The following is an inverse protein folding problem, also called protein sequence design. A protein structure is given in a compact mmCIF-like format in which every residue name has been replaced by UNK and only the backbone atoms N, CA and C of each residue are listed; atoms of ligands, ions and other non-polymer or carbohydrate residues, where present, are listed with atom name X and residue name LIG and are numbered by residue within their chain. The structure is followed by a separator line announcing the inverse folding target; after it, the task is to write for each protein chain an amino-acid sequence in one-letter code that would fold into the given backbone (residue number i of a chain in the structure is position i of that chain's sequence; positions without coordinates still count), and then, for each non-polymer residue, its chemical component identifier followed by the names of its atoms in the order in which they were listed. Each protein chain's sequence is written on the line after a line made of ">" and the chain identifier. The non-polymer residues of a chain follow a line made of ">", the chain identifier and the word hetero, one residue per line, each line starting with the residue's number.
data_IF_461813860644
#
_entry.id   IF_461813860644
#
_cell.length_a   1.000
_cell.length_b   1.000
_cell.length_c   1.000
_cell.angle_alpha   90.00
_cell.angle_beta   90.00
_cell.angle_gamma   90.00
#
_symmetry.space_group_name_H-M   'P 1'
#
loop_
_entity.id
_entity.type
_entity.pdbx_description
1 polymer ?
#
# COMPACT_ATOMS: atom_id res chain seq x y z
N UNK A 1 -10.96 4.62 -14.04
CA UNK A 1 -9.29 5.67 -14.65
C UNK A 1 -8.43 5.51 -13.40
N UNK A 2 -8.80 6.06 -12.28
CA UNK A 2 -7.73 6.30 -11.23
C UNK A 2 -7.08 4.61 -10.56
N UNK A 3 -8.46 3.94 -10.71
CA UNK A 3 -7.96 2.54 -10.30
C UNK A 3 -7.08 1.95 -10.95
N UNK A 4 -7.54 2.06 -12.65
CA UNK A 4 -7.06 1.14 -13.50
C UNK A 4 -5.17 1.69 -13.70
N UNK A 5 -4.73 3.20 -12.92
CA UNK A 5 -3.36 3.41 -13.11
C UNK A 5 -3.40 4.35 -13.94
N UNK A 6 -4.06 4.97 -14.59
CA UNK A 6 -4.07 6.01 -15.49
C UNK A 6 -4.52 7.30 -14.55
N UNK A 7 -3.24 8.20 -15.66
CA UNK A 7 -3.60 9.81 -14.91
C UNK A 7 -3.38 10.87 -15.46
N UNK A 8 -3.25 10.67 -16.87
CA UNK A 8 -3.12 11.61 -17.67
C UNK A 8 -4.12 12.51 -18.08
N UNK A 9 -3.56 13.70 -18.42
CA UNK A 9 -5.16 14.65 -18.77
C UNK A 9 -5.71 14.88 -17.95
N UNK A 10 -6.03 14.87 -16.67
CA UNK A 10 -6.80 14.82 -15.49
C UNK A 10 -7.71 14.04 -15.33
N UNK A 11 -7.69 13.12 -16.51
CA UNK A 11 -8.87 11.81 -16.64
C UNK A 11 -9.22 11.03 -15.22
N UNK A 12 -8.39 11.36 -14.09
CA UNK A 12 -8.66 10.27 -12.79
C UNK A 12 -8.75 11.41 -11.53
N UNK A 13 -9.08 12.28 -11.96
CA UNK A 13 -9.97 13.38 -10.98
C UNK A 13 -11.32 12.83 -10.44
N UNK A 14 -11.35 12.49 -9.40
CA UNK A 14 -13.15 12.42 -8.84
C UNK A 14 -13.17 13.16 -7.82
N UNK A 15 -12.72 14.71 -7.66
CA UNK A 15 -13.28 15.53 -6.89
C UNK A 15 -15.12 16.03 -6.86
N UNK A 16 -15.22 15.75 -8.50
CA UNK A 16 -17.10 16.20 -8.55
C UNK A 16 -17.60 14.88 -7.84
N UNK A 17 -17.29 14.09 -6.84
CA UNK A 17 -18.04 13.53 -6.10
C UNK A 17 -18.37 14.59 -4.81
N UNK A 18 -17.58 15.46 -4.47
CA UNK A 18 -17.74 16.04 -3.28
C UNK A 18 -18.41 17.65 -3.76
N UNK A 19 -19.50 17.70 -2.87
CA UNK A 19 -20.52 19.29 -2.75
C UNK A 19 -19.37 20.40 -2.86
N UNK A 20 -18.61 20.63 -2.67
CA UNK A 20 -18.03 21.75 -2.61
C UNK A 20 -17.85 21.80 -4.17
N UNK A 21 -17.22 21.52 -4.71
CA UNK A 21 -16.85 20.67 -6.39
C UNK A 21 -17.94 21.34 -7.07
N UNK A 22 -19.40 20.78 -7.04
CA UNK A 22 -20.57 21.33 -7.60
C UNK A 22 -20.93 22.84 -7.06
N UNK A 23 -20.15 23.50 -6.45
CA UNK A 23 -20.95 24.72 -5.75
C UNK A 23 -22.02 24.51 -5.06
N UNK A 24 -22.24 23.38 -4.15
CA UNK A 24 -23.25 23.87 -3.48
C UNK A 24 -22.40 23.70 -1.93
N UNK A 25 -23.40 24.42 -1.11
CA UNK A 25 -23.36 24.01 0.67
C UNK A 25 -23.64 22.92 1.63
N UNK A 26 -24.33 22.12 1.03
CA UNK A 26 -24.51 20.82 1.87
C UNK A 26 -24.04 19.81 0.71
N UNK A 27 -23.43 18.23 1.65
CA UNK A 27 -22.98 17.61 1.42
C UNK A 27 -24.47 16.32 0.89
N UNK A 28 -25.00 16.72 0.17
CA UNK A 28 -25.91 15.74 -0.18
C UNK A 28 -25.63 15.34 -1.76
N UNK A 29 -24.82 15.08 -2.29
CA UNK A 29 -24.25 14.47 -3.52
C UNK A 29 -24.54 12.90 -3.31
N UNK A 30 -25.40 12.27 -3.59
CA UNK A 30 -24.72 10.70 -3.43
C UNK A 30 -24.06 10.36 -4.60
N UNK A 31 -23.39 9.72 -4.24
CA UNK A 31 -21.84 9.32 -4.33
C UNK A 31 -21.77 7.93 -4.85
N UNK A 32 -21.08 7.66 -6.39
CA UNK A 32 -21.29 6.08 -6.47
C UNK A 32 -19.93 5.85 -7.02
N UNK A 33 -19.18 4.85 -6.38
CA UNK A 33 -17.72 4.56 -7.71
C UNK A 33 -17.93 3.45 -8.73
N UNK A 34 -19.40 3.12 -8.61
CA UNK A 34 -19.61 2.42 -10.00
C UNK A 34 -21.47 2.15 -9.78
N UNK A 35 -22.08 1.71 -10.57
CA UNK A 35 -23.88 1.97 -10.82
C UNK A 35 -24.25 0.81 -11.65
N UNK A 36 -25.36 0.64 -12.24
CA UNK A 36 -26.51 0.08 -12.98
C UNK A 36 -25.84 0.42 -14.30
N UNK A 37 -25.37 1.62 -14.51
CA UNK A 37 -25.39 2.00 -15.68
C UNK A 37 -23.94 2.13 -16.13
N UNK A 38 -23.33 1.73 -15.85
CA UNK A 38 -21.56 2.29 -15.92
C UNK A 38 -20.70 0.92 -15.14
N UNK A 39 -19.80 0.63 -16.32
CA UNK A 39 -19.20 -0.34 -16.01
C UNK A 39 -18.09 -0.96 -15.02
N UNK A 40 -18.09 -1.86 -14.04
CA UNK A 40 -17.83 -1.82 -13.17
C UNK A 40 -16.22 -1.53 -12.96
N UNK A 41 -15.87 -0.98 -11.86
CA UNK A 41 -14.18 -1.23 -11.27
C UNK A 41 -13.31 -1.94 -11.79
N UNK A 42 -14.06 -3.11 -11.06
CA UNK A 42 -13.26 -4.44 -10.81
C UNK A 42 -13.03 -5.20 -12.13
N UNK A 43 -14.22 -5.06 -12.84
CA UNK A 43 -13.91 -5.46 -14.16
C UNK A 43 -13.31 -4.67 -15.23
N UNK A 44 -12.84 -3.45 -15.14
CA UNK A 44 -11.88 -2.36 -15.64
C UNK A 44 -10.60 -2.56 -15.25
N UNK A 45 -10.43 -2.90 -14.12
CA UNK A 45 -9.56 -3.38 -13.21
C UNK A 45 -8.41 -4.83 -13.88
N UNK A 46 -9.44 -5.74 -14.05
CA UNK A 46 -8.88 -6.97 -14.24
C UNK A 46 -8.70 -7.07 -15.81
N UNK A 47 -9.41 -6.44 -16.53
CA UNK A 47 -9.60 -6.62 -18.38
C UNK A 47 -8.29 -5.40 -18.94
N UNK A 48 -8.34 -4.12 -18.37
CA UNK A 48 -7.69 -2.72 -18.66
C UNK A 48 -6.72 -2.11 -17.88
N UNK A 49 -6.30 -3.04 -16.71
CA UNK A 49 -5.22 -2.26 -15.59
C UNK A 49 -4.51 -1.93 -16.22
N UNK A 50 -3.91 -0.89 -15.83
CA UNK A 50 -1.87 -0.69 -15.94
C UNK A 50 -1.34 -1.09 -16.14
N UNK A 51 0.01 -1.71 -15.90
CA UNK A 51 1.14 -2.28 -15.23
C UNK A 51 2.66 -1.61 -15.25
N UNK A 52 3.56 -1.89 -14.48
CA UNK A 52 5.13 -1.12 -14.88
C UNK A 52 5.64 -2.52 -13.82
N UNK A 53 6.70 -2.81 -15.37
CA UNK A 53 7.60 -4.17 -14.40
C UNK A 53 6.69 -5.08 -13.58
N UNK A 54 6.69 -5.29 -12.56
CA UNK A 54 6.04 -6.87 -12.09
C UNK A 54 4.90 -6.20 -11.27
N UNK A 55 4.21 -5.38 -11.64
CA UNK A 55 3.01 -4.40 -10.93
C UNK A 55 2.00 -4.14 -11.79
N UNK A 56 1.20 -5.24 -11.66
CA UNK A 56 0.12 -5.59 -12.74
C UNK A 56 -1.25 -6.07 -11.76
N UNK A 57 -2.31 -4.89 -12.57
CA UNK A 57 -3.12 -4.17 -12.33
C UNK A 57 -4.45 -5.37 -12.32
N UNK A 58 -4.24 -5.96 -13.27
CA UNK A 58 -5.12 -6.74 -14.27
C UNK A 58 -4.98 -8.46 -13.36
N UNK A 59 -4.14 -8.81 -12.65
CA UNK A 59 -3.76 -10.03 -11.24
C UNK A 59 -4.81 -9.55 -10.74
N UNK A 60 -5.90 -10.76 -10.10
CA UNK A 60 -6.70 -10.40 -9.06
C UNK A 60 -6.28 -9.99 -7.68
N UNK A 61 -5.42 -10.43 -7.14
CA UNK A 61 -4.76 -9.84 -6.14
C UNK A 61 -4.71 -7.84 -6.00
N UNK A 62 -4.28 -7.74 -7.14
CA UNK A 62 -3.56 -6.15 -7.06
C UNK A 62 -4.94 -5.59 -7.60
N UNK A 63 -5.81 -5.74 -8.45
CA UNK A 63 -6.72 -5.70 -8.59
C UNK A 63 -8.30 -5.47 -7.45
N UNK A 64 -8.44 -6.23 -6.76
CA UNK A 64 -8.68 -6.50 -4.80
C UNK A 64 -8.16 -5.07 -4.64
N UNK A 65 -6.95 -5.14 -4.54
CA UNK A 65 -6.39 -4.21 -3.39
C UNK A 65 -6.66 -2.91 -3.96
N UNK A 66 -6.79 -2.23 -5.35
CA UNK A 66 -7.09 -1.06 -6.27
C UNK A 66 -8.64 -0.82 -5.82
N UNK A 67 -9.44 -1.70 -5.78
CA UNK A 67 -10.68 -1.32 -4.91
C UNK A 67 -10.90 -0.93 -3.42
N UNK A 68 -10.17 -1.76 -2.95
CA UNK A 68 -9.64 -1.08 -1.34
C UNK A 68 -9.32 0.21 -1.26
N UNK A 69 -7.92 0.37 -2.16
CA UNK A 69 -7.52 1.99 -1.98
C UNK A 69 -8.78 3.21 -2.95
N UNK A 70 -9.77 3.02 -4.01
CA UNK A 70 -10.86 3.39 -3.96
C UNK A 70 -11.94 3.67 -3.15
N UNK A 71 -12.11 2.82 -2.07
CA UNK A 71 -13.20 3.02 -1.01
C UNK A 71 -12.48 3.71 -0.03
N UNK A 72 -11.47 3.89 0.04
CA UNK A 72 -10.24 4.68 1.44
C UNK A 72 -10.93 5.97 0.96
N UNK A 73 -10.74 6.72 -0.31
CA UNK A 73 -11.29 8.15 -0.65
C UNK A 73 -12.52 8.26 -0.96
N UNK A 74 -13.29 7.22 -1.21
CA UNK A 74 -14.51 7.49 -1.41
C UNK A 74 -15.56 7.44 -0.64
N UNK A 75 -15.45 6.36 0.68
CA UNK A 75 -15.57 6.66 1.72
C UNK A 75 -15.82 7.99 2.74
N UNK A 76 -14.78 8.41 2.78
CA UNK A 76 -14.28 9.77 3.70
C UNK A 76 -15.24 10.50 3.10
N UNK A 77 -15.08 10.77 1.60
CA UNK A 77 -15.72 12.09 1.31
C UNK A 77 -16.36 12.37 1.70
N UNK A 78 -17.04 13.92 2.54
CA UNK A 78 -18.35 13.36 2.85
C UNK A 78 -19.53 13.94 1.55
N UNK A 79 -20.91 13.37 2.28
CA UNK A 79 -22.18 13.04 1.87
C UNK A 79 -22.42 11.35 2.00
N UNK A 80 -23.67 11.11 1.03
CA UNK A 80 -24.64 10.21 1.21
C UNK A 80 -23.25 8.97 0.11
N UNK A 81 -23.14 7.96 0.52
CA UNK A 81 -22.77 7.34 -0.96
C UNK A 81 -23.08 5.91 -1.17
N UNK A 82 -23.09 5.81 -2.45
CA UNK A 82 -24.41 4.43 -2.68
C UNK A 82 -22.98 3.46 -3.10
N UNK A 83 -23.09 2.12 -2.46
CA UNK A 83 -22.32 0.93 -3.27
C UNK A 83 -23.29 0.03 -3.94
N UNK A 84 -23.05 0.26 -4.81
CA UNK A 84 -23.68 -1.48 -5.86
C UNK A 84 -23.23 -2.58 -5.48
N UNK A 85 -24.35 -3.60 -5.53
CA UNK A 85 -24.58 -4.97 -5.12
C UNK A 85 -23.01 -5.67 -5.19
N UNK A 86 -22.59 -6.11 -4.37
CA UNK A 86 -20.88 -6.58 -4.35
C UNK A 86 -20.15 -6.08 -4.80
N UNK A 87 -20.05 -4.51 -4.55
CA UNK A 87 -19.11 -3.81 -5.45
C UNK A 87 -18.06 -3.91 -4.15
N UNK A 88 -18.52 -3.91 -2.74
CA UNK A 88 -17.76 -4.95 -1.34
C UNK A 88 -17.25 -5.48 -0.84
N UNK A 89 -16.82 -7.04 -2.40
CA UNK A 89 -16.38 -7.77 -2.75
C UNK A 89 -15.50 -8.21 -4.22
N UNK A 90 -15.38 -6.66 -4.52
CA UNK A 90 -15.18 -6.52 -5.97
C UNK A 90 -15.58 -7.27 -7.02
N UNK A 91 -17.07 -6.84 -7.13
CA UNK A 91 -17.60 -7.78 -8.00
C UNK A 91 -17.52 -7.27 -10.10
N UNK A 92 -17.02 -8.39 -10.66
CA UNK A 92 -15.97 -8.23 -11.66
C UNK A 92 -16.79 -9.05 -12.86
N UNK A 93 -18.36 -8.48 -12.82
CA UNK A 93 -18.90 -9.24 -13.88
C UNK A 93 -19.10 -7.98 -14.89
N UNK A 94 -19.21 -8.09 -16.04
CA UNK A 94 -19.52 -6.56 -17.20
C UNK A 94 -21.22 -6.42 -16.83
N UNK A 95 -20.89 -5.28 -17.23
CA UNK A 95 -22.71 -4.71 -17.25
C UNK A 95 -23.23 -5.01 -18.39
N UNK A 96 -22.50 -5.89 -19.55
CA UNK A 96 -22.76 -6.56 -20.32
C UNK A 96 -23.42 -8.00 -20.34
N UNK A 97 -22.74 -8.73 -19.25
CA UNK A 97 -23.43 -9.96 -18.97
C UNK A 97 -25.04 -10.26 -18.99
N UNK A 98 -25.37 -11.20 -20.11
CA UNK A 98 -27.21 -11.13 -20.18
C UNK A 98 -27.41 -10.30 -20.75
N UNK A 99 -26.62 -9.11 -21.23
CA UNK A 99 -27.62 -7.54 -21.52
C UNK A 99 -27.34 -6.95 -20.60
N UNK A 100 -27.61 -5.47 -20.75
CA UNK A 100 -27.46 -4.43 -19.55
C UNK A 100 -28.66 -4.43 -18.74
N UNK A 101 -29.73 -4.69 -19.21
CA UNK A 101 -31.02 -5.31 -18.08
C UNK A 101 -31.15 -6.48 -17.36
N UNK A 102 -30.26 -7.65 -18.02
CA UNK A 102 -30.01 -8.74 -17.84
C UNK A 102 -29.97 -9.25 -16.35
N UNK A 103 -30.56 -9.86 -15.35
CA UNK A 103 -29.77 -10.76 -14.37
C UNK A 103 -28.57 -10.56 -14.41
N UNK A 104 -27.53 -10.24 -12.84
CA UNK A 104 -26.46 -10.09 -13.06
C UNK A 104 -26.21 -11.57 -12.08
N UNK A 105 -25.78 -12.23 -12.12
CA UNK A 105 -24.81 -13.65 -10.99
C UNK A 105 -24.94 -12.65 -9.58
N UNK A 106 -25.64 -13.86 -8.68
CA UNK A 106 -25.47 -13.49 -7.07
C UNK A 106 -23.97 -14.21 -6.45
N UNK A 107 -22.98 -13.83 -5.99
CA UNK A 107 -21.93 -14.11 -5.73
C UNK A 107 -21.61 -13.87 -4.39
N UNK A 108 -22.36 -14.66 -3.47
CA UNK A 108 -22.36 -15.20 -2.30
C UNK A 108 -21.07 -15.74 -1.60
N UNK A 109 -20.73 -16.44 -2.85
CA UNK A 109 -19.35 -17.23 -2.45
C UNK A 109 -18.00 -16.03 -2.53
N UNK A 110 -18.06 -15.25 -3.13
CA UNK A 110 -16.97 -14.02 -2.89
C UNK A 110 -17.02 -13.59 -1.22
N UNK A 111 -17.74 -14.22 -0.39
CA UNK A 111 -17.72 -13.76 0.85
C UNK A 111 -16.31 -14.59 1.69
N UNK A 112 -16.65 -15.63 1.07
CA UNK A 112 -15.53 -16.65 1.50
C UNK A 112 -14.19 -16.67 1.13
N UNK A 113 -14.16 -15.73 -0.50
CA UNK A 113 -12.21 -15.46 -0.45
C UNK A 113 -11.74 -14.42 0.11
N UNK A 114 -10.58 -14.63 0.97
CA UNK A 114 -10.12 -14.01 2.36
C UNK A 114 -9.92 -12.05 1.55
N UNK A 115 -9.28 -12.73 0.35
CA UNK A 115 -8.71 -11.14 -0.63
C UNK A 115 -9.72 -10.03 -0.86
N UNK A 116 -11.19 -10.84 -1.35
CA UNK A 116 -12.25 -10.43 -1.41
C UNK A 116 -12.78 -9.81 -0.42
N UNK A 117 -13.06 -10.49 0.45
CA UNK A 117 -13.43 -10.17 1.90
C UNK A 117 -12.67 -9.30 2.73
N UNK A 118 -11.26 -9.19 2.55
CA UNK A 118 -10.57 -7.64 2.64
C UNK A 118 -11.03 -6.59 2.35
N UNK A 119 -12.24 -6.46 0.92
CA UNK A 119 -12.22 -5.45 0.88
C UNK A 119 -13.98 -4.93 1.25
N UNK A 120 -14.24 -5.56 1.60
CA UNK A 120 -15.67 -5.96 2.97
C UNK A 120 -15.28 -5.28 4.10
N UNK A 121 -14.12 -5.70 5.03
CA UNK A 121 -13.57 -5.27 6.34
C UNK A 121 -12.69 -3.71 6.16
N UNK A 122 -12.38 -3.31 5.17
CA UNK A 122 -12.21 -2.16 4.81
C UNK A 122 -12.84 -0.65 4.93
N UNK A 123 -13.78 -1.72 4.09
CA UNK A 123 -15.62 -0.43 3.99
C UNK A 123 -16.57 -0.35 4.75
N UNK A 124 -16.25 -2.09 6.07
CA UNK A 124 -16.52 -1.94 7.34
C UNK A 124 -16.13 -0.96 8.14
N UNK A 125 -14.58 -1.07 8.37
CA UNK A 125 -13.94 -0.26 9.14
C UNK A 125 -13.93 1.17 8.52
N UNK A 126 -14.29 1.80 7.38
CA UNK A 126 -14.60 3.35 7.45
C UNK A 126 -16.15 3.48 7.46
N UNK A 127 -17.10 2.48 7.36
CA UNK A 127 -18.11 3.21 7.42
C UNK A 127 -18.29 3.18 9.07
N UNK A 128 -17.68 2.31 10.18
CA UNK A 128 -17.62 2.22 11.33
C UNK A 128 -16.79 3.88 11.78
N UNK A 129 -15.77 4.31 10.96
CA UNK A 129 -15.28 5.14 11.53
C UNK A 129 -16.27 6.54 11.12
N UNK A 130 -16.80 6.46 10.24
CA UNK A 130 -18.00 7.56 9.82
C UNK A 130 -18.85 7.91 10.64
N UNK A 131 -19.37 6.92 10.91
CA UNK A 131 -20.45 6.65 12.27
C UNK A 131 -20.12 7.11 13.71
N UNK A 132 -19.07 7.01 13.65
CA UNK A 132 -18.41 7.30 15.05
C UNK A 132 -17.35 8.54 14.93
N UNK A 133 -16.73 9.29 14.09
CA UNK A 133 -16.33 10.53 14.18
C UNK A 133 -17.03 11.09 13.33
N UNK A 134 -17.35 12.47 14.41
CA UNK A 134 -18.01 13.65 13.33
C UNK A 134 -17.19 14.26 12.16
N UNK A 135 -15.69 13.78 11.79
CA UNK A 135 -14.75 14.90 11.49
C UNK A 135 -15.45 14.11 9.83
N UNK A 136 -16.01 12.83 9.62
CA UNK A 136 -16.07 12.56 8.54
C UNK A 136 -17.13 12.65 7.62
N UNK A 137 -17.82 13.73 8.28
CA UNK A 137 -19.03 14.47 7.96
C UNK A 137 -19.18 16.10 8.00
N UNK A 138 -17.16 16.81 8.10
CA UNK A 138 -17.61 17.73 8.40
C UNK A 138 -17.23 18.58 7.04
N UNK A 139 -17.85 19.54 6.67
CA UNK A 139 -17.32 20.31 5.67
C UNK A 139 -16.08 21.19 5.67
N UNK A 140 -15.16 20.72 6.50
CA UNK A 140 -13.52 21.31 6.33
C UNK A 140 -13.13 20.38 5.68
N UNK A 141 -12.73 20.83 4.58
CA UNK A 141 -11.76 19.50 3.97
C UNK A 141 -11.47 19.86 2.60
N UNK A 142 -10.43 19.31 2.26
CA UNK A 142 -9.66 19.67 1.11
C UNK A 142 -8.80 18.48 0.33
N UNK A 143 -9.33 18.42 -0.48
CA UNK A 143 -8.92 16.96 -1.81
C UNK A 143 -7.72 17.63 -3.18
N UNK A 144 -7.00 16.80 -3.25
CA UNK A 144 -5.92 16.60 -3.88
C UNK A 144 -5.74 15.17 -4.93
N UNK A 145 -6.51 15.72 -5.67
CA UNK A 145 -7.32 14.16 -6.50
C UNK A 145 -6.56 14.04 -7.46
N UNK A 146 -5.97 15.06 -8.45
CA UNK A 146 -5.52 14.72 -10.21
C UNK A 146 -4.74 14.34 -10.15
N UNK A 147 -3.66 13.89 -9.43
CA UNK A 147 -2.73 13.40 -9.89
C UNK A 147 -2.75 11.68 -9.70
N UNK A 148 -1.57 10.70 -9.47
CA UNK A 148 -1.84 9.53 -9.39
C UNK A 148 -1.14 9.32 -7.60
N UNK A 149 -0.59 10.28 -7.42
CA UNK A 149 -0.56 10.36 -5.60
C UNK A 149 -1.60 11.35 -5.39
N UNK A 150 -2.72 10.95 -4.40
CA UNK A 150 -3.85 11.72 -4.47
C UNK A 150 -3.85 11.63 -2.45
N UNK A 151 -4.30 12.96 -2.02
CA UNK A 151 -4.50 13.00 -0.61
C UNK A 151 -5.90 13.56 -0.42
N UNK A 152 -6.22 13.63 0.95
CA UNK A 152 -7.30 14.04 1.28
C UNK A 152 -7.15 14.82 3.12
N UNK A 153 -7.22 16.25 3.18
CA UNK A 153 -7.49 16.36 4.55
C UNK A 153 -9.13 16.77 4.95
N UNK A 154 -9.37 16.15 6.16
CA UNK A 154 -10.62 16.55 6.68
C UNK A 154 -10.56 17.10 8.20
N UNK A 155 -11.09 17.83 8.68
CA UNK A 155 -10.84 18.67 10.17
C UNK A 155 -12.17 19.04 10.48
N UNK A 156 -12.33 18.66 11.75
CA UNK A 156 -13.08 19.42 12.69
C UNK A 156 -12.62 20.21 13.93
N UNK A 157 -13.42 20.59 14.95
CA UNK A 157 -12.96 21.39 15.93
C UNK A 157 -12.02 20.42 17.18
N UNK A 158 -11.78 18.91 16.89
CA UNK A 158 -11.80 17.91 17.52
C UNK A 158 -10.77 17.15 17.36
N UNK A 159 -10.65 16.86 15.73
CA UNK A 159 -10.44 15.79 14.99
C UNK A 159 -9.90 16.22 13.81
N UNK A 160 -8.41 15.68 13.24
CA UNK A 160 -7.87 16.32 12.12
C UNK A 160 -7.24 14.70 11.21
N UNK A 161 -7.60 14.51 9.89
CA UNK A 161 -7.69 13.31 9.15
C UNK A 161 -6.94 13.95 8.08
N UNK A 162 -5.88 13.09 7.56
CA UNK A 162 -5.26 12.84 6.40
C UNK A 162 -5.30 11.44 6.25
N UNK A 163 -5.33 11.33 4.52
CA UNK A 163 -5.72 10.13 3.81
C UNK A 163 -4.49 10.12 2.58
N UNK A 164 -3.87 9.42 2.59
CA UNK A 164 -3.00 9.30 1.48
C UNK A 164 -3.50 7.78 0.31
N UNK A 165 -2.74 8.31 -0.54
CA UNK A 165 -3.27 7.09 -1.52
C UNK A 165 -2.35 6.71 -3.34
N UNK A 166 -1.51 5.84 -3.32
CA UNK A 166 -1.13 5.96 -4.43
C UNK A 166 -1.33 5.17 -5.60
N UNK A 167 -2.34 5.87 -6.79
CA UNK A 167 -2.85 5.22 -7.39
C UNK A 167 -2.11 5.01 -8.87
N UNK A 168 -0.86 5.36 -8.65
CA UNK A 168 0.15 4.82 -9.77
C UNK A 168 0.45 3.57 -9.95
N UNK A 169 0.97 2.81 -10.89
CA UNK A 169 1.68 1.57 -10.94
C UNK A 169 3.07 1.29 -10.02
N UNK A 170 3.47 2.28 -9.92
CA UNK A 170 5.19 2.39 -8.94
C UNK A 170 5.29 2.83 -7.83
N UNK A 171 6.35 2.58 -7.01
CA UNK A 171 6.30 3.18 -5.60
C UNK A 171 6.69 4.70 -5.60
N UNK A 172 6.26 5.59 -4.91
CA UNK A 172 6.69 7.02 -4.97
C UNK A 172 6.49 7.89 -3.18
N UNK A 173 6.62 8.84 -3.70
CA UNK A 173 6.86 9.43 -2.21
C UNK A 173 5.23 10.37 -2.31
N UNK A 174 4.94 10.95 -0.99
CA UNK A 174 3.62 11.79 -1.01
C UNK A 174 4.03 13.04 -0.18
N UNK A 175 3.78 14.07 -0.07
CA UNK A 175 3.76 14.87 0.97
C UNK A 175 2.63 15.04 1.47
N UNK A 176 2.38 14.50 2.90
CA UNK A 176 0.90 14.18 3.13
C UNK A 176 0.67 15.48 3.83
N UNK A 177 1.38 16.43 4.09
CA UNK A 177 1.22 17.71 4.31
C UNK A 177 0.30 17.80 6.09
N UNK A 178 0.52 17.14 6.93
CA UNK A 178 -0.27 17.20 8.14
C UNK A 178 -0.47 18.61 8.43
N UNK A 179 -1.87 18.87 8.98
CA UNK A 179 -2.29 19.84 9.20
C UNK A 179 -1.37 19.87 10.71
N UNK A 180 -0.96 19.38 11.53
CA UNK A 180 -0.19 19.47 12.66
C UNK A 180 0.92 18.80 12.61
N UNK A 181 2.03 18.93 13.38
CA UNK A 181 3.15 18.49 14.20
C UNK A 181 2.51 17.18 14.95
N UNK A 182 3.51 16.09 16.07
CA UNK A 182 3.02 15.86 16.96
C UNK A 182 2.36 13.96 16.74
N UNK A 183 1.87 13.59 17.63
CA UNK A 183 1.18 11.35 17.32
C UNK A 183 0.58 11.87 16.40
N UNK A 184 0.36 10.65 15.46
CA UNK A 184 -0.50 10.59 14.66
C UNK A 184 -1.16 8.97 14.50
N UNK A 185 -1.70 8.51 14.22
CA UNK A 185 -2.67 6.86 14.85
C UNK A 185 -2.70 6.92 12.72
N UNK A 186 -1.88 6.06 12.39
CA UNK A 186 -2.04 4.98 11.32
C UNK A 186 -3.58 3.63 11.89
N UNK A 187 -4.43 4.30 10.97
CA UNK A 187 -6.04 3.66 11.12
C UNK A 187 -5.51 2.16 10.75
N UNK A 188 -5.14 2.25 9.60
CA UNK A 188 -5.30 0.48 9.00
C UNK A 188 -4.44 -0.57 9.34
N UNK A 189 -3.11 0.34 9.66
CA UNK A 189 -1.25 -0.33 10.52
C UNK A 189 -1.85 -0.56 12.16
N UNK A 190 -2.74 0.08 12.67
CA UNK A 190 -3.27 0.19 14.02
C UNK A 190 -1.74 0.44 14.50
N UNK A 191 -0.93 1.39 14.10
CA UNK A 191 0.36 2.31 14.03
C UNK A 191 0.07 3.47 14.66
N UNK A 192 1.64 4.74 15.28
CA UNK A 192 1.62 5.80 15.27
C UNK A 192 2.65 6.35 14.69
N UNK A 193 2.91 7.39 14.72
CA UNK A 193 4.01 8.35 13.55
C UNK A 193 4.06 9.33 14.56
N UNK A 194 4.98 9.68 14.65
CA UNK A 194 5.21 10.92 15.40
C UNK A 194 6.06 12.12 14.05
N UNK A 195 5.38 12.94 14.20
CA UNK A 195 5.64 14.18 13.23
C UNK A 195 6.08 14.59 13.29
N UNK A 196 7.39 15.44 13.04
CA UNK A 196 7.91 16.20 13.22
C UNK A 196 7.82 17.56 12.68
N UNK A 197 7.84 17.13 11.38
CA UNK A 197 7.59 18.08 9.94
C UNK A 197 6.41 17.80 9.39
N UNK A 198 5.46 18.79 9.18
CA UNK A 198 3.99 18.56 8.54
C UNK A 198 3.99 18.46 6.74
N UNK A 199 5.63 18.96 6.51
CA UNK A 199 6.24 18.53 4.72
C UNK A 199 7.17 16.91 5.30
N UNK A 200 7.09 16.27 5.87
CA UNK A 200 7.65 14.74 6.11
C UNK A 200 7.36 14.05 5.13
N UNK A 201 8.05 13.26 4.56
CA UNK A 201 7.51 12.20 2.82
C UNK A 201 7.02 11.38 3.78
N UNK A 202 5.64 10.79 2.92
CA UNK A 202 5.36 9.02 3.39
C UNK A 202 5.58 8.49 2.15
N UNK A 203 6.47 7.66 2.41
CA UNK A 203 6.62 6.74 1.08
C UNK A 203 5.93 5.80 0.65
N UNK A 204 4.62 5.60 -0.64
CA UNK A 204 3.88 4.36 -0.64
C UNK A 204 3.93 3.71 -1.35
N UNK A 205 4.33 2.30 -1.37
CA UNK A 205 3.84 1.50 -2.90
C UNK A 205 2.80 1.36 -3.75
N UNK A 206 2.74 0.99 -4.86
CA UNK A 206 1.49 0.99 -5.74
C UNK A 206 0.34 0.46 -5.02
N UNK A 207 -0.75 1.28 -5.31
CA UNK A 207 -2.20 0.35 -4.78
C UNK A 207 -2.34 0.77 -3.21
N UNK A 208 -0.98 1.35 -2.73
CA UNK A 208 -1.28 1.22 -1.31
C UNK A 208 -2.04 2.93 -0.78
N UNK A 209 -2.27 2.85 -0.04
CA UNK A 209 -3.16 4.06 1.08
C UNK A 209 -2.98 3.84 2.56
N UNK A 210 -3.36 5.07 2.90
CA UNK A 210 -2.98 5.42 4.66
C UNK A 210 -3.86 6.00 4.81
N UNK A 211 -4.71 5.94 6.03
CA UNK A 211 -5.67 6.52 6.69
C UNK A 211 -4.70 7.58 8.18
N UNK A 212 -4.79 8.61 8.34
CA UNK A 212 -3.81 8.54 9.61
C UNK A 212 -5.13 9.93 10.60
N UNK A 213 -4.97 9.74 11.68
CA UNK A 213 -5.84 10.53 12.59
C UNK A 213 -5.05 10.69 13.83
N UNK A 214 -5.15 12.45 14.03
CA UNK A 214 -4.41 13.21 15.36
C UNK A 214 -4.92 12.60 16.57
N UNK A 215 -6.66 11.63 16.66
CA UNK A 215 -6.90 11.23 17.69
C UNK A 215 -6.58 9.87 17.46
N UNK A 216 -6.55 8.90 18.72
CA UNK A 216 -5.93 7.52 18.91
C UNK A 216 -8.07 7.02 18.81
N UNK A 217 -8.38 5.82 17.60
CA UNK A 217 -9.15 5.11 17.44
C UNK A 217 -9.47 4.05 18.12
N UNK A 218 -10.47 3.95 18.45
CA UNK A 218 -10.55 2.49 19.15
C UNK A 218 -10.47 1.12 18.13
N UNK A 219 -9.09 0.69 17.97
CA UNK A 219 -8.92 -0.39 17.23
C UNK A 219 -9.31 -1.62 17.43
N UNK A 220 -9.92 -2.11 18.75
CA UNK A 220 -10.34 -2.93 18.95
C UNK A 220 -11.48 -3.55 18.30
N UNK A 221 -12.18 -2.22 17.99
CA UNK A 221 -13.36 -2.44 17.27
C UNK A 221 -13.62 -1.80 16.02
N UNK A 222 -12.49 -2.02 15.22
CA UNK A 222 -12.59 -1.82 13.78
C UNK A 222 -11.87 -2.76 13.25
N UNK A 223 -12.85 -3.69 12.23
CA UNK A 223 -12.25 -4.50 10.85
C UNK A 223 -11.22 -5.13 11.09
N UNK A 224 -10.08 -5.90 11.06
CA UNK A 224 -9.00 -5.82 10.85
C UNK A 224 -8.89 -5.79 9.21
N UNK A 225 -8.96 -5.07 8.69
CA UNK A 225 -8.39 -5.07 7.01
C UNK A 225 -7.11 -6.18 6.98
N UNK A 226 -7.48 -7.44 6.48
CA UNK A 226 -6.31 -8.27 5.90
C UNK A 226 -4.90 -7.51 5.54
N UNK A 227 -3.58 -7.75 6.31
CA UNK A 227 -2.68 -7.36 5.93
C UNK A 227 -2.76 -7.18 4.50
N UNK A 228 -2.41 -6.38 3.90
CA UNK A 228 -2.89 -5.68 2.77
C UNK A 228 -1.36 -6.68 2.29
N UNK A 229 -1.60 -7.84 1.63
CA UNK A 229 -0.16 -8.44 1.58
C UNK A 229 0.28 -7.92 0.52
N UNK A 230 1.55 -7.04 0.60
CA UNK A 230 2.24 -5.91 -0.22
C UNK A 230 2.26 -7.09 -1.31
N UNK A 231 1.37 -7.57 -2.75
CA UNK A 231 2.29 -8.62 -4.10
C UNK A 231 3.63 -7.98 -4.15
N UNK A 232 3.96 -9.55 -4.34
CA UNK A 232 5.60 -9.70 -3.90
C UNK A 232 5.59 -8.96 -5.43
N UNK A 233 5.91 -7.72 -5.63
CA UNK A 233 6.90 -7.29 -6.30
C UNK A 233 8.53 -7.88 -5.69
N UNK A 234 8.48 -8.46 -6.86
CA UNK A 234 9.62 -9.77 -6.72
C UNK A 234 10.68 -9.81 -5.15
N UNK A 235 10.88 -11.05 -4.95
CA UNK A 235 11.32 -10.43 -3.16
C UNK A 235 12.98 -10.06 -3.82
N UNK A 236 13.62 -9.04 -3.27
CA UNK A 236 14.55 -8.88 -3.26
C UNK A 236 15.71 -9.89 -3.11
N UNK A 237 16.14 -10.60 -4.53
CA UNK A 237 16.49 -11.20 -4.94
C UNK A 237 17.84 -11.31 -4.12
N UNK A 238 18.25 -11.97 -2.87
CA UNK A 238 19.36 -12.08 -1.87
C UNK A 238 20.13 -13.63 -2.17
N UNK A 239 20.95 -13.69 -2.60
CA UNK A 239 21.88 -15.14 -2.75
C UNK A 239 23.37 -14.74 -2.45
N UNK A 240 23.51 -16.05 -2.20
CA UNK A 240 25.49 -16.16 -2.47
C UNK A 240 25.77 -16.95 -2.82
N UNK A 241 27.16 -16.89 -3.75
CA UNK A 241 27.49 -18.08 -4.67
C UNK A 241 29.08 -17.65 -4.87
N UNK A 242 29.63 -18.76 -4.63
CA UNK A 242 29.38 -20.06 -4.55
C UNK A 242 29.02 -20.26 -3.11
N UNK A 243 27.72 -21.42 -3.00
CA UNK A 243 27.64 -21.19 -1.76
C UNK A 243 27.11 -23.19 -2.19
N UNK A 244 27.86 -23.93 -0.78
CA UNK A 244 28.58 -23.76 0.07
C UNK A 244 30.25 -22.83 -0.45
N UNK A 245 31.23 -22.24 0.25
CA UNK A 245 32.28 -22.00 -0.76
C UNK A 245 33.00 -21.90 0.52
N UNK A 246 34.65 -21.89 -0.24
CA UNK A 246 35.84 -22.41 0.55
C UNK A 246 36.80 -20.84 0.93
N UNK A 247 36.63 -20.03 0.66
CA UNK A 247 37.60 -19.48 0.70
C UNK A 247 36.28 -17.62 0.78
N UNK A 248 35.88 -17.71 -0.31
CA UNK A 248 34.78 -16.27 -1.02
C UNK A 248 33.62 -16.31 -1.34
N UNK A 249 32.76 -15.93 -1.14
CA UNK A 249 31.24 -15.88 -2.03
C UNK A 249 30.67 -14.73 -2.53
N UNK A 250 30.33 -14.64 -3.40
CA UNK A 250 29.47 -12.89 -3.70
C UNK A 250 27.63 -13.31 -3.31
N UNK A 251 27.23 -12.28 -2.14
CA UNK A 251 26.18 -11.90 -1.97
C UNK A 251 25.95 -10.86 -3.02
N UNK A 252 24.79 -11.53 -3.87
CA UNK A 252 24.22 -10.69 -4.83
C UNK A 252 22.56 -10.20 -4.53
N UNK A 253 22.46 -9.20 -4.55
CA UNK A 253 21.41 -8.50 -4.29
C UNK A 253 20.74 -7.60 -5.60
N UNK A 254 19.24 -7.65 -5.35
CA UNK A 254 18.89 -7.12 -6.65
C UNK A 254 18.05 -6.04 -6.03
N UNK A 255 18.18 -4.70 -6.21
CA UNK A 255 17.48 -3.52 -5.36
C UNK A 255 16.55 -2.74 -6.14
N UNK A 256 15.26 -3.08 -5.89
CA UNK A 256 14.15 -2.41 -6.62
C UNK A 256 14.34 -0.96 -7.07
N UNK A 257 14.80 -0.23 -6.20
CA UNK A 257 14.91 1.36 -5.91
C UNK A 257 15.94 1.83 -5.35
N UNK A 258 16.48 3.02 -5.62
CA UNK A 258 17.19 4.06 -4.78
C UNK A 258 17.20 4.01 -3.59
N UNK A 259 17.88 3.45 -2.40
CA UNK A 259 17.79 3.19 -1.10
C UNK A 259 18.71 3.19 -0.24
N UNK A 260 19.11 3.30 0.80
CA UNK A 260 19.78 2.81 2.20
C UNK A 260 19.65 1.12 2.25
N UNK A 261 20.58 0.74 2.56
CA UNK A 261 21.05 -0.62 2.72
C UNK A 261 22.07 -1.21 3.45
N UNK A 262 22.08 -2.11 4.53
CA UNK A 262 22.65 -2.84 5.31
C UNK A 262 22.70 -4.18 5.10
N UNK A 263 24.30 -4.39 4.57
CA UNK A 263 24.36 -6.02 4.45
C UNK A 263 25.52 -6.57 5.61
N UNK A 264 24.98 -7.06 6.76
CA UNK A 264 25.31 -8.16 7.75
C UNK A 264 25.65 -9.62 7.46
N UNK A 265 26.24 -10.23 7.65
CA UNK A 265 27.04 -11.14 8.28
C UNK A 265 26.75 -11.70 9.54
N UNK A 266 25.88 -12.79 10.02
CA UNK A 266 25.96 -13.29 11.47
C UNK A 266 26.11 -14.72 11.32
N UNK A 267 26.48 -15.05 12.69
CA UNK A 267 26.85 -16.40 13.08
C UNK A 267 25.67 -17.38 13.50
N UNK A 268 25.57 -18.24 14.15
CA UNK A 268 24.62 -19.52 13.95
C UNK A 268 23.42 -18.95 15.55
N UNK A 269 24.12 -18.36 16.43
CA UNK A 269 23.02 -17.23 17.60
C UNK A 269 22.93 -15.86 17.00
N UNK A 270 23.03 -15.52 15.95
CA UNK A 270 22.92 -14.04 15.13
C UNK A 270 23.23 -12.95 15.86
N UNK A 271 24.80 -13.35 16.28
CA UNK A 271 25.71 -12.63 16.69
C UNK A 271 26.25 -11.76 15.29
N UNK A 272 26.85 -10.73 14.94
CA UNK A 272 27.40 -9.48 14.16
C UNK A 272 29.12 -10.33 14.16
N UNK A 273 28.88 -10.37 12.98
CA UNK A 273 29.90 -11.32 12.35
C UNK A 273 31.24 -10.43 11.58
N UNK A 274 30.37 -9.68 10.79
CA UNK A 274 31.06 -8.17 9.77
C UNK A 274 29.64 -7.67 9.12
N UNK A 275 29.80 -6.03 9.37
CA UNK A 275 29.05 -5.49 8.09
C UNK A 275 29.70 -5.56 6.62
N UNK A 276 28.93 -5.94 5.93
CA UNK A 276 30.07 -6.13 4.30
C UNK A 276 29.50 -4.87 3.79
N UNK A 277 28.54 -4.04 3.70
CA UNK A 277 28.00 -3.00 2.94
C UNK A 277 27.26 -2.48 4.09
N UNK A 278 26.98 -0.71 4.01
CA UNK A 278 26.12 -0.15 4.81
C UNK A 278 26.07 1.17 4.11
N UNK A 279 25.06 1.53 3.18
CA UNK A 279 24.72 3.16 2.34
C UNK A 279 24.09 3.14 1.76
N UNK A 280 23.68 3.88 0.72
CA UNK A 280 23.55 4.40 -0.23
C UNK A 280 23.03 3.53 -1.52
N UNK A 281 22.46 2.93 -2.42
CA UNK A 281 22.89 1.95 -3.57
C UNK A 281 21.37 2.29 -4.37
N UNK A 282 21.56 2.36 -5.97
CA UNK A 282 20.91 2.63 -6.82
C UNK A 282 20.28 1.71 -6.97
N UNK A 283 19.07 1.42 -8.08
CA UNK A 283 18.41 0.06 -8.55
C UNK A 283 19.33 -0.50 -9.34
N UNK A 284 18.98 -1.83 -9.31
CA UNK A 284 19.70 -2.68 -10.11
C UNK A 284 20.56 -3.92 -9.41
N UNK A 285 21.16 -4.45 -9.88
CA UNK A 285 21.71 -5.54 -9.47
C UNK A 285 23.16 -5.46 -8.42
N UNK A 286 23.67 -5.45 -7.33
CA UNK A 286 24.74 -5.04 -6.72
C UNK A 286 25.52 -6.76 -6.41
N UNK A 287 26.84 -6.98 -6.21
CA UNK A 287 27.61 -8.02 -5.67
C UNK A 287 28.71 -7.39 -4.62
N UNK A 288 28.47 -7.97 -3.18
CA UNK A 288 29.39 -7.85 -2.49
C UNK A 288 30.17 -8.95 -2.24
N UNK A 289 31.25 -9.40 -2.01
CA UNK A 289 32.21 -10.01 -1.62
C UNK A 289 32.17 -10.35 -0.04
N UNK A 290 32.27 -11.58 0.44
CA UNK A 290 32.89 -11.61 1.73
C UNK A 290 33.90 -12.91 1.57
N UNK A 291 34.80 -12.69 2.52
CA UNK A 291 36.10 -13.61 2.68
C UNK A 291 36.42 -14.35 3.44
N UNK A 292 35.02 -14.98 4.22
CA UNK A 292 35.48 -15.56 5.43
C UNK A 292 36.24 -14.83 6.80
N UNK A 293 35.94 -13.09 6.56
CA UNK A 293 36.53 -12.80 7.53
C UNK A 293 35.36 -11.77 9.13
N UNK A 294 35.88 -11.62 10.18
CA UNK A 294 35.38 -11.11 10.76
C UNK A 294 35.46 -9.30 10.43
N UNK A 295 34.87 -8.59 11.22
CA UNK A 295 34.92 -7.19 11.40
C UNK A 295 36.49 -6.69 11.51
N UNK A 296 37.03 -7.66 12.78
CA UNK A 296 38.76 -7.44 13.11
C UNK A 296 39.74 -7.69 11.99
N UNK A 297 39.28 -8.32 10.86
CA UNK A 297 39.94 -8.96 9.99
C UNK A 297 40.75 -10.40 9.94
N UNK A 298 39.88 -10.81 11.07
CA UNK A 298 40.17 -12.44 11.18
C UNK A 298 39.64 -13.23 10.73
N UNK A 299 40.00 -14.30 9.94
CA UNK A 299 39.76 -15.52 9.78
C UNK A 299 38.20 -15.97 10.38
N UNK A 300 37.05 -16.52 10.16
CA UNK A 300 35.95 -17.18 11.10
C UNK A 300 36.76 -18.64 10.51
N UNK A 301 35.37 -19.34 11.28
CA UNK A 301 35.98 -21.32 11.55
C UNK A 301 34.56 -21.43 10.07
N UNK A 302 34.65 -22.46 9.52
CA UNK A 302 33.96 -23.22 8.67
C UNK A 302 32.97 -23.69 9.31
N UNK A 303 31.58 -22.92 9.09
CA UNK A 303 30.15 -23.24 9.82
C UNK A 303 29.22 -22.79 8.71
N UNK A 304 28.05 -23.00 9.33
CA UNK A 304 26.56 -22.02 8.98
C UNK A 304 26.99 -20.71 9.49
N UNK A 305 26.21 -19.98 8.59
CA UNK A 305 26.58 -18.27 8.68
C UNK A 305 24.87 -17.82 7.58
N UNK A 306 24.77 -17.07 8.48
CA UNK A 306 23.41 -16.28 7.51
C UNK A 306 24.04 -14.44 7.57
N UNK A 307 23.27 -14.43 5.96
CA UNK A 307 23.34 -12.63 5.66
C UNK A 307 22.25 -12.40 5.78
N UNK A 308 22.37 -11.18 6.10
CA UNK A 308 20.87 -10.12 6.56
C UNK A 308 21.34 -9.04 5.95
N UNK A 309 20.44 -8.66 4.72
CA UNK A 309 20.28 -7.15 4.14
C UNK A 309 19.22 -6.43 4.69
N UNK A 310 19.09 -5.30 5.51
CA UNK A 310 18.24 -4.30 5.93
C UNK A 310 18.30 -3.32 5.30
N UNK A 311 16.89 -3.12 4.51
CA UNK A 311 16.20 -2.11 3.59
C UNK A 311 15.68 -1.13 4.97
N UNK A 312 15.35 0.27 4.09
CA UNK A 312 13.68 0.69 4.96
C UNK A 312 12.72 0.42 4.98
N UNK A 313 12.25 -0.57 3.67
CA UNK A 313 10.82 -1.60 4.48
C UNK A 313 11.47 -2.22 4.28
N UNK A 314 11.73 -3.46 4.62
CA UNK A 314 12.35 -4.92 5.00
C UNK A 314 13.00 -5.00 5.30
N UNK A 315 13.60 -6.72 5.55
CA UNK A 315 14.58 -7.09 6.18
C UNK A 315 14.78 -8.86 5.24
N UNK A 316 15.63 -8.78 4.56
CA UNK A 316 15.77 -9.93 3.82
C UNK A 316 16.73 -11.31 4.10
N UNK A 317 16.84 -12.45 4.77
CA UNK A 317 17.72 -13.03 5.08
C UNK A 317 17.99 -14.22 4.09
N UNK A 318 19.18 -14.66 4.63
CA UNK A 318 19.27 -16.16 3.93
C UNK A 318 20.44 -16.68 4.25
N UNK A 319 20.95 -18.12 3.98
CA UNK A 319 21.77 -19.21 5.23
C UNK A 319 23.28 -19.05 3.90
N UNK A 320 24.11 -19.47 4.52
CA UNK A 320 25.84 -19.74 3.19
C UNK A 320 26.72 -20.58 4.14
N UNK A 321 27.23 -21.61 3.68
CA UNK A 321 27.84 -22.89 4.66
C UNK A 321 29.39 -22.30 4.20
N UNK A 322 30.45 -22.00 5.09
CA UNK A 322 31.96 -22.06 4.54
C UNK A 322 32.39 -23.12 5.19
N UNK A 323 32.85 -24.24 4.05
CA UNK A 323 33.80 -25.25 4.54
C UNK A 323 34.94 -24.86 4.05
N UNK A 324 35.68 -24.96 5.49
CA UNK A 324 37.58 -25.23 5.50
C UNK A 324 37.77 -26.37 6.09
#
# INVERSE_FOLDING_TARGET
>A
EATMGYHDQGKSDFSWIAHKTRGWSKPHVVGYMESHDEERLMYKNLQYGNSQGDYRITDLSTALQRIQLAAAFFLIIPGPKMIWQFGELGYDYTIEYNGRLGRKPIRWDYYQDPQRRAIYDVMAALNRLRATYRVFHSNDFQLDLGSGMKRIHLQDSLTQVVVLGNFNVFANYVNPLFQKTGRWYDVFNRDSLEVTSIHQPIFLRAGEFRLYMDQRPDFANLPTAVEIQPVPQNPILLSAYPNPFNSTTVLRVQIDRPMRVKLDILNLQGRLVKTVWQGWKQDGIHEFRWDGTAENGQRVAGALYFYRLQTADRIVHGKMTLLR
#
